data_IF_134042160275
#
_entry.id   IF_134042160275
#
_cell.length_a   1.000
_cell.length_b   1.000
_cell.length_c   1.000
_cell.angle_alpha   90.00
_cell.angle_beta   90.00
_cell.angle_gamma   90.00
#
_symmetry.space_group_name_H-M   'P 1'
#
loop_
_entity.id
_entity.type
_entity.pdbx_description
1 polymer ?
#
# COMPACT_ATOMS: atom_id res chain seq x y z
N UNK A 1 11.49 -18.86 3.54
CA UNK A 1 9.93 -18.12 2.91
C UNK A 1 10.79 -17.96 1.18
N UNK A 2 10.13 -18.27 0.57
CA UNK A 2 10.40 -18.89 -0.61
C UNK A 2 9.76 -17.30 -1.56
N UNK A 3 8.78 -16.70 -1.32
CA UNK A 3 8.71 -15.07 -1.87
C UNK A 3 7.99 -14.34 -0.45
N UNK A 4 8.40 -12.77 -1.15
CA UNK A 4 7.54 -12.06 -0.25
C UNK A 4 6.71 -11.33 -1.00
N UNK A 5 5.41 -10.78 -0.17
CA UNK A 5 4.32 -9.98 -0.77
C UNK A 5 4.48 -8.67 -0.29
N UNK A 6 4.68 -7.47 -0.76
CA UNK A 6 5.04 -6.26 -0.36
C UNK A 6 4.14 -5.18 -1.04
N UNK A 7 3.36 -4.31 -0.39
CA UNK A 7 1.93 -3.25 -0.43
C UNK A 7 3.05 -1.78 -1.07
N UNK A 8 3.57 -1.18 0.31
CA UNK A 8 4.01 0.10 0.81
C UNK A 8 5.17 0.27 -0.13
N UNK A 9 6.23 -0.59 -0.35
CA UNK A 9 7.44 -0.02 -1.29
C UNK A 9 6.94 -0.44 -2.76
N UNK A 10 5.63 -0.36 -3.52
CA UNK A 10 5.05 -0.46 -4.58
C UNK A 10 4.16 0.33 -5.06
N UNK A 11 3.28 0.63 -3.92
CA UNK A 11 2.15 1.96 -3.71
C UNK A 11 2.61 3.13 -4.60
N UNK A 12 3.51 3.54 -4.18
CA UNK A 12 4.22 5.37 -4.86
C UNK A 12 4.02 5.05 -6.15
N UNK A 13 4.07 3.86 -6.99
CA UNK A 13 4.68 3.96 -8.47
C UNK A 13 3.37 3.97 -9.51
N UNK A 14 3.72 4.45 -10.69
CA UNK A 14 2.66 4.86 -11.88
C UNK A 14 1.67 3.24 -12.08
N UNK A 15 2.37 2.48 -11.72
CA UNK A 15 1.49 1.29 -12.00
C UNK A 15 0.32 1.05 -11.13
N UNK A 16 0.64 1.62 -9.84
CA UNK A 16 -0.34 1.53 -8.60
C UNK A 16 -1.57 2.16 -8.86
N UNK A 17 -2.82 1.99 -8.36
CA UNK A 17 -4.29 2.72 -8.81
C UNK A 17 -3.92 4.07 -8.00
N UNK A 18 -5.01 4.96 -8.52
CA UNK A 18 -4.60 5.98 -7.59
C UNK A 18 -3.84 7.26 -8.28
N UNK A 19 -4.02 8.68 -8.47
CA UNK A 19 -3.96 9.92 -9.16
C UNK A 19 -2.52 10.52 -8.11
N UNK A 20 -1.61 10.48 -8.61
CA UNK A 20 -0.28 11.50 -8.02
C UNK A 20 -0.80 13.16 -7.54
N UNK A 21 -0.45 12.70 -6.12
CA UNK A 21 -0.46 14.59 -6.01
C UNK A 21 0.23 15.14 -5.45
N UNK A 22 0.41 16.45 -5.99
CA UNK A 22 1.28 17.46 -5.12
C UNK A 22 0.95 17.71 -3.03
N UNK A 23 1.88 17.89 -2.48
CA UNK A 23 1.89 17.59 -0.76
C UNK A 23 3.10 18.56 -0.24
N UNK A 24 2.65 19.73 -0.19
CA UNK A 24 3.73 20.13 0.95
C UNK A 24 5.10 20.62 -0.35
N UNK A 25 4.69 20.65 -1.62
CA UNK A 25 5.87 20.26 -2.28
C UNK A 25 6.49 18.88 -3.15
N UNK A 26 5.83 18.09 -2.79
CA UNK A 26 6.18 17.06 -3.00
C UNK A 26 5.01 15.53 -3.64
N UNK A 27 5.87 15.11 -4.45
CA UNK A 27 4.41 14.27 -5.37
C UNK A 27 4.41 13.45 -4.42
N UNK A 28 3.11 12.66 -4.03
CA UNK A 28 2.70 11.44 -3.29
C UNK A 28 1.58 10.83 -3.95
N UNK A 29 1.17 9.26 -3.39
CA UNK A 29 -0.45 8.67 -4.10
C UNK A 29 -0.45 8.11 -3.02
N UNK A 30 -1.96 8.15 -2.79
CA UNK A 30 -2.52 7.73 -1.50
C UNK A 30 -2.65 6.16 -1.47
N UNK A 31 -1.86 5.79 -0.22
CA UNK A 31 -2.37 4.42 0.17
C UNK A 31 -2.56 3.89 1.29
N UNK A 32 -3.73 3.14 1.28
CA UNK A 32 -4.08 2.76 2.85
C UNK A 32 -4.43 0.85 3.18
N UNK A 33 -4.85 0.85 4.11
CA UNK A 33 -4.92 -0.81 5.18
C UNK A 33 -6.26 -1.13 4.27
N UNK A 34 -6.42 -2.55 3.96
CA UNK A 34 -7.38 -2.82 3.65
C UNK A 34 -8.97 -3.39 4.94
N UNK A 35 -8.31 -2.94 6.22
CA UNK A 35 -9.11 -2.84 7.17
C UNK A 35 -9.21 -1.10 7.64
N UNK A 36 -9.13 0.06 6.91
CA UNK A 36 -9.17 0.92 6.98
C UNK A 36 -10.57 1.50 6.86
N UNK A 37 -11.28 2.33 7.51
CA UNK A 37 -12.50 2.96 7.44
C UNK A 37 -12.95 3.10 5.77
N UNK A 38 -12.49 3.90 4.90
CA UNK A 38 -12.74 3.91 3.61
C UNK A 38 -12.58 2.71 2.82
N UNK A 39 -11.95 1.99 3.37
CA UNK A 39 -11.81 0.56 2.59
C UNK A 39 -12.81 -0.28 3.22
N UNK A 40 -13.07 -0.30 4.34
CA UNK A 40 -13.88 -1.10 4.88
C UNK A 40 -15.87 -0.91 3.86
N UNK A 41 -15.90 0.64 4.54
CA UNK A 41 -16.93 1.64 3.41
C UNK A 41 -17.34 0.78 1.81
N UNK A 42 -16.02 0.60 1.55
CA UNK A 42 -16.09 0.29 -0.41
C UNK A 42 -16.23 -1.70 -0.31
N UNK A 43 -16.46 -2.62 0.79
CA UNK A 43 -17.07 -3.83 1.03
C UNK A 43 -15.87 -5.13 0.85
N UNK A 44 -14.39 -4.02 2.01
CA UNK A 44 -13.47 -5.17 2.77
C UNK A 44 -14.31 -5.43 3.80
N UNK A 45 -15.46 -5.08 4.78
CA UNK A 45 -15.95 -5.05 6.08
C UNK A 45 -15.74 -6.65 6.06
N UNK A 46 -16.41 -6.99 4.84
CA UNK A 46 -16.49 -8.87 4.78
C UNK A 46 -15.57 -9.56 5.31
N UNK A 47 -14.39 -8.78 5.05
CA UNK A 47 -12.77 -9.52 5.24
C UNK A 47 -12.49 -9.91 6.33
N UNK A 48 -12.70 -8.56 7.53
CA UNK A 48 -12.61 -8.03 8.66
C UNK A 48 -13.80 -8.47 9.34
N UNK A 49 -14.79 -9.83 9.04
CA UNK A 49 -16.17 -10.01 10.11
C UNK A 49 -16.76 -8.99 10.50
N UNK A 50 -16.75 -7.61 9.57
CA UNK A 50 -17.88 -6.72 9.72
C UNK A 50 -18.84 -5.89 8.83
N UNK A 51 -18.94 -7.54 8.25
CA UNK A 51 -20.02 -6.92 7.01
C UNK A 51 -21.28 -6.59 7.48
N UNK A 52 -21.91 -7.01 8.91
CA UNK A 52 -23.35 -6.75 9.15
C UNK A 52 -23.34 -5.53 9.69
N UNK A 53 -22.05 -5.09 9.44
CA UNK A 53 -21.95 -3.31 10.38
C UNK A 53 -22.32 -2.34 9.11
N UNK A 54 -23.52 -1.69 9.56
CA UNK A 54 -24.41 -1.13 8.19
C UNK A 54 -23.66 0.49 8.92
N UNK A 55 -23.92 1.18 10.00
CA UNK A 55 -23.06 2.07 10.33
C UNK A 55 -21.68 2.45 10.74
N UNK A 56 -21.31 2.97 9.44
CA UNK A 56 -19.51 2.87 9.15
C UNK A 56 -18.71 3.86 10.42
N UNK A 57 -19.64 4.32 11.39
CA UNK A 57 -19.16 5.15 12.63
C UNK A 57 -18.84 3.70 13.35
N UNK A 58 -19.19 2.67 13.52
CA UNK A 58 -19.61 1.40 13.98
C UNK A 58 -18.12 0.41 13.91
N UNK A 59 -17.93 0.79 12.72
CA UNK A 59 -16.67 -0.06 12.00
C UNK A 59 -15.19 0.28 12.90
N UNK A 60 -14.97 -1.04 13.62
CA UNK A 60 -13.49 -0.42 14.00
C UNK A 60 -11.68 -1.00 13.31
N UNK A 61 -11.92 -0.17 12.64
CA UNK A 61 -10.16 -0.04 11.97
C UNK A 61 -9.12 -0.76 12.32
N UNK A 62 -8.89 -1.60 11.73
CA UNK A 62 -6.97 -2.24 11.71
C UNK A 62 -6.52 -1.70 11.08
N UNK A 63 -6.93 -0.80 9.93
CA UNK A 63 -5.82 0.00 9.24
C UNK A 63 -6.17 1.48 8.98
N UNK A 64 -4.76 2.22 8.63
CA UNK A 64 -4.40 3.62 8.44
C UNK A 64 -4.05 4.22 6.96
N UNK A 65 -5.64 4.86 6.95
CA UNK A 65 -5.18 5.87 5.31
C UNK A 65 -4.29 6.85 5.57
N UNK A 66 -3.36 6.79 4.60
CA UNK A 66 -2.68 7.81 4.45
C UNK A 66 -1.85 7.84 3.00
N UNK A 67 -0.38 8.29 2.81
CA UNK A 67 -0.13 8.83 1.93
C UNK A 67 1.76 7.96 1.84
N UNK A 68 2.17 8.00 0.72
CA UNK A 68 3.32 7.51 0.70
C UNK A 68 4.05 8.46 -0.59
N UNK A 69 5.30 8.26 -0.63
CA UNK A 69 6.15 9.00 -2.09
C UNK A 69 5.59 8.72 -3.27
N UNK A 70 5.82 9.43 -4.17
CA UNK A 70 5.94 9.16 -5.81
C UNK A 70 6.84 8.29 -5.75
N UNK A 71 7.13 7.21 -6.66
CA UNK A 71 8.51 6.89 -6.88
C UNK A 71 8.68 6.37 -8.31
N UNK A 72 8.11 6.75 -9.30
CA UNK A 72 8.11 6.89 -10.57
C UNK A 72 7.76 5.24 -11.06
N UNK A 73 8.28 4.43 -12.39
CA UNK A 73 8.01 3.45 -12.74
C UNK A 73 8.36 2.24 -11.89
N UNK A 74 7.68 1.12 -11.55
CA UNK A 74 7.57 0.00 -10.96
C UNK A 74 9.16 -0.64 -11.39
N UNK A 75 9.25 -1.04 -12.29
CA UNK A 75 10.53 -1.19 -13.12
C UNK A 75 12.12 -1.19 -12.11
N UNK A 76 12.05 0.43 -11.73
CA UNK A 76 13.08 1.15 -11.52
C UNK A 76 13.46 0.68 -9.72
N UNK A 77 12.11 0.19 -9.07
CA UNK A 77 11.70 -0.27 -7.81
C UNK A 77 12.00 -1.60 -7.74
N UNK A 78 12.16 -2.41 -8.69
CA UNK A 78 11.92 -3.84 -8.80
C UNK A 78 13.44 -4.03 -9.07
N UNK A 79 14.16 -3.64 -9.60
CA UNK A 79 15.85 -3.37 -10.04
C UNK A 79 16.82 -3.06 -8.78
N UNK A 80 16.01 -1.93 -8.18
CA UNK A 80 16.91 -1.63 -6.47
C UNK A 80 16.68 -2.95 -5.79
N UNK A 81 15.51 -3.63 -5.58
CA UNK A 81 14.88 -4.64 -4.58
C UNK A 81 15.87 -6.10 -5.05
N UNK A 82 15.51 -6.23 -6.45
CA UNK A 82 16.49 -7.16 -6.75
C UNK A 82 18.14 -7.53 -6.50
N UNK A 83 18.63 -6.21 -6.78
CA UNK A 83 19.93 -5.63 -6.93
C UNK A 83 20.24 -6.21 -5.11
N UNK A 84 19.93 -5.27 -4.79
CA UNK A 84 20.05 -5.52 -2.80
C UNK A 84 19.96 -7.24 -2.73
N UNK A 85 18.81 -7.35 -2.92
CA UNK A 85 18.97 -9.29 -2.64
C UNK A 85 20.15 -10.14 -3.20
N UNK A 86 20.41 -9.83 -4.28
CA UNK A 86 21.70 -10.31 -4.93
C UNK A 86 22.65 -10.24 -4.50
N UNK A 87 22.71 -8.93 -4.02
CA UNK A 87 24.14 -8.38 -3.16
C UNK A 87 24.03 -9.27 -1.47
N UNK A 88 22.75 -9.38 -0.95
CA UNK A 88 23.21 -9.67 0.09
C UNK A 88 22.91 -11.63 -0.06
N UNK A 89 22.87 -12.22 -0.85
CA UNK A 89 22.95 -13.21 -1.46
C UNK A 89 24.46 -14.00 -1.66
N UNK A 90 25.60 -12.65 -2.02
CA UNK A 90 26.90 -13.01 -2.21
C UNK A 90 27.57 -12.40 -0.78
N UNK A 91 26.77 -12.03 0.06
CA UNK A 91 27.49 -11.82 1.43
C UNK A 91 27.31 -12.69 2.52
N UNK A 92 26.28 -14.28 2.11
CA UNK A 92 26.08 -14.96 2.93
C UNK A 92 26.41 -16.85 2.20
#
# INVERSE_FOLDING_TARGET
FDAAMIGSLLAGTDESPGEVYLHQGRSFKAYRGMGSVGAMARGSADRYFQAEVRDTLKLVPEGIEGQVPYKGPVAGVLHQLAGGLKAAMGYV
#
